data_IF_059311490094
#
_entry.id   IF_059311490094
#
_cell.length_a   1.000
_cell.length_b   1.000
_cell.length_c   1.000
_cell.angle_alpha   90.00
_cell.angle_beta   90.00
_cell.angle_gamma   90.00
#
_symmetry.space_group_name_H-M   'P 1'
#
loop_
_entity.id
_entity.type
_entity.pdbx_description
1 polymer ?
#
# COMPACT_ATOMS: atom_id res chain seq x y z
N UNK A 1 -4.41 -19.26 -10.72
CA UNK A 1 -4.04 -19.81 -10.03
C UNK A 1 -3.86 -18.80 -8.77
N UNK A 2 -5.25 -18.60 -7.92
CA UNK A 2 -5.20 -17.74 -7.08
C UNK A 2 -3.91 -18.35 -5.93
N UNK A 3 -2.53 -17.17 -5.99
CA UNK A 3 -1.86 -17.21 -4.55
C UNK A 3 -2.21 -16.88 -3.75
N UNK A 4 -2.44 -17.75 -2.87
CA UNK A 4 -2.84 -17.51 -1.36
C UNK A 4 -1.84 -16.65 -0.70
N UNK A 5 -1.78 -15.74 0.29
CA UNK A 5 -1.26 -14.80 1.44
C UNK A 5 -0.49 -15.68 1.93
N UNK A 6 1.02 -15.25 2.27
CA UNK A 6 1.92 -16.33 2.95
C UNK A 6 2.59 -15.28 4.08
N UNK A 7 3.01 -15.87 5.20
CA UNK A 7 3.83 -15.39 5.88
C UNK A 7 5.15 -15.34 5.44
N UNK A 8 5.79 -14.23 5.15
CA UNK A 8 6.88 -13.83 4.78
C UNK A 8 7.91 -12.40 5.21
N UNK A 9 8.89 -12.22 4.63
CA UNK A 9 9.68 -11.13 4.53
C UNK A 9 8.67 -10.06 3.55
N UNK A 10 8.72 -8.93 4.51
CA UNK A 10 8.31 -7.18 3.28
C UNK A 10 9.51 -6.38 3.23
N UNK A 11 9.75 -6.54 2.28
CA UNK A 11 11.29 -5.22 2.53
C UNK A 11 10.37 -4.33 1.86
N UNK A 12 10.60 -2.46 2.64
CA UNK A 12 9.98 -1.48 2.80
C UNK A 12 11.15 -0.85 2.60
N UNK A 13 10.66 0.81 2.20
CA UNK A 13 12.08 1.77 2.31
C UNK A 13 11.54 2.58 3.28
N UNK A 14 12.15 3.00 4.25
CA UNK A 14 12.85 4.10 5.52
C UNK A 14 13.27 5.20 4.72
N UNK A 15 13.15 6.19 5.89
CA UNK A 15 14.05 7.24 5.58
C UNK A 15 15.54 7.20 6.30
N UNK A 16 15.40 5.83 7.25
CA UNK A 16 17.24 5.28 7.46
C UNK A 16 17.84 4.19 6.87
N UNK A 17 16.74 3.77 5.25
CA UNK A 17 16.98 2.86 4.38
C UNK A 17 16.19 1.90 4.24
N UNK A 18 16.58 0.72 3.36
CA UNK A 18 15.44 -0.41 3.15
C UNK A 18 15.26 -1.14 4.88
N UNK A 19 14.62 -1.55 4.86
CA UNK A 19 14.86 -2.36 6.12
C UNK A 19 13.28 -3.94 5.27
N UNK A 20 13.18 -4.84 6.23
CA UNK A 20 12.52 -6.37 6.49
C UNK A 20 11.87 -6.34 7.36
N UNK A 21 10.45 -6.25 7.22
CA UNK A 21 10.01 -6.93 8.58
C UNK A 21 9.03 -8.01 7.98
N UNK A 22 8.85 -8.35 8.90
CA UNK A 22 7.49 -10.17 8.72
C UNK A 22 6.12 -9.74 8.31
N UNK A 23 5.64 -9.52 7.39
CA UNK A 23 4.26 -9.56 6.60
C UNK A 23 3.63 -10.78 6.24
N UNK A 24 2.40 -10.50 5.03
CA UNK A 24 1.91 -11.23 4.74
C UNK A 24 2.25 -11.01 3.04
N UNK A 25 3.00 -12.41 1.89
CA UNK A 25 3.28 -11.89 0.69
C UNK A 25 2.06 -12.75 -0.19
N UNK A 26 2.01 -11.92 -1.16
CA UNK A 26 1.74 -12.12 -2.26
C UNK A 26 2.35 -11.94 -3.58
N UNK A 27 2.62 -12.66 -4.60
CA UNK A 27 3.51 -11.85 -5.92
C UNK A 27 4.32 -10.93 -5.38
N UNK A 28 4.02 -9.66 -6.02
CA UNK A 28 4.74 -8.75 -5.95
C UNK A 28 4.20 -7.98 -4.47
N UNK A 29 3.41 -8.20 -4.24
CA UNK A 29 2.66 -7.53 -3.05
C UNK A 29 3.41 -8.07 -1.90
N UNK A 30 3.33 -6.95 -0.43
CA UNK A 30 3.58 -7.68 0.84
C UNK A 30 2.60 -6.26 1.33
N UNK A 31 1.94 -7.33 2.92
CA UNK A 31 0.76 -6.68 3.87
C UNK A 31 1.91 -6.55 5.00
N UNK A 32 1.81 -5.22 5.78
CA UNK A 32 2.04 -5.51 6.99
C UNK A 32 1.25 -4.80 8.05
N UNK A 33 1.06 -4.76 9.61
CA UNK A 33 0.72 -3.90 9.98
C UNK A 33 1.15 -3.25 11.26
N UNK A 34 0.80 -1.76 10.39
CA UNK A 34 1.79 -0.72 11.63
C UNK A 34 0.70 0.10 12.25
N UNK A 35 0.96 0.27 13.71
CA UNK A 35 0.69 1.64 14.33
C UNK A 35 0.93 2.84 14.41
N UNK A 36 0.34 3.64 13.67
CA UNK A 36 0.69 4.89 13.94
C UNK A 36 -0.25 5.87 14.24
N UNK A 37 0.43 7.28 14.75
CA UNK A 37 -0.62 8.32 15.14
C UNK A 37 -1.51 9.11 13.97
N UNK A 38 -2.78 9.13 14.38
CA UNK A 38 -3.62 9.53 13.44
C UNK A 38 -3.02 11.29 13.69
N UNK A 39 -4.26 11.99 12.72
CA UNK A 39 -4.20 13.72 13.03
C UNK A 39 -4.96 14.28 14.20
N UNK A 40 -5.56 13.38 15.13
CA UNK A 40 -5.80 13.61 16.35
C UNK A 40 -5.30 13.24 17.60
N UNK A 41 -4.20 12.78 17.07
CA UNK A 41 -3.03 11.97 18.01
C UNK A 41 -3.09 10.84 18.95
N UNK A 42 -3.97 10.26 18.45
CA UNK A 42 -4.74 8.56 18.61
C UNK A 42 -3.75 7.33 18.07
N UNK A 43 -3.53 6.48 18.52
CA UNK A 43 -3.06 5.36 17.64
C UNK A 43 -3.81 5.05 17.19
N UNK A 44 -3.28 4.60 15.97
CA UNK A 44 -4.47 3.82 15.48
C UNK A 44 -3.77 3.05 14.11
N UNK A 45 -3.98 1.67 13.93
CA UNK A 45 -3.38 1.07 13.28
C UNK A 45 -4.64 0.20 11.74
N UNK A 46 -3.38 0.10 10.97
CA UNK A 46 -3.69 -0.28 9.71
C UNK A 46 -2.51 -0.99 8.74
N UNK A 47 -3.26 -1.83 8.02
CA UNK A 47 -2.13 -2.99 6.89
C UNK A 47 -1.80 -1.30 5.75
N UNK A 48 -0.61 -1.60 5.29
CA UNK A 48 0.04 -1.11 4.16
C UNK A 48 0.92 -2.15 3.59
N UNK A 49 -0.11 -1.75 2.18
CA UNK A 49 -0.09 -2.56 0.54
C UNK A 49 1.74 -1.57 0.54
N UNK A 50 2.71 -2.69 0.20
CA UNK A 50 4.32 -2.51 -0.48
C UNK A 50 4.29 -3.12 -1.76
N UNK A 51 4.19 -2.89 -2.69
CA UNK A 51 4.64 -3.17 -4.00
C UNK A 51 6.28 -3.92 -3.91
N UNK A 52 6.28 -5.13 -3.69
CA UNK A 52 7.88 -5.16 -3.20
C UNK A 52 9.36 -5.00 -3.81
N UNK A 53 9.28 -5.22 -5.10
CA UNK A 53 10.32 -5.05 -6.12
C UNK A 53 11.09 -3.46 -6.20
N UNK A 54 9.72 -2.60 -5.80
CA UNK A 54 10.91 -1.08 -5.40
C UNK A 54 10.35 -0.88 -3.95
N UNK A 55 10.05 -1.73 -2.86
CA UNK A 55 9.79 -1.24 -1.42
C UNK A 55 9.07 0.04 -1.36
N UNK A 56 7.86 0.60 -2.61
CA UNK A 56 7.51 1.34 -2.45
C UNK A 56 5.59 1.30 -1.56
N UNK A 57 5.68 2.13 -1.26
CA UNK A 57 3.56 2.05 -0.55
C UNK A 57 2.31 2.73 -1.56
N UNK A 58 2.10 1.38 -1.52
CA UNK A 58 0.94 1.40 -2.67
C UNK A 58 -0.20 1.96 -1.84
N UNK A 59 -0.99 1.51 -1.01
CA UNK A 59 -1.97 1.94 -0.10
C UNK A 59 -1.44 2.03 1.92
N UNK A 60 -2.45 2.79 2.01
CA UNK A 60 -2.49 2.28 3.51
C UNK A 60 -4.07 2.01 3.70
N UNK A 61 -4.51 0.48 4.21
CA UNK A 61 -6.04 0.50 4.46
C UNK A 61 -6.23 0.08 6.17
N UNK A 62 -6.91 0.69 6.56
CA UNK A 62 -7.63 0.87 7.55
C UNK A 62 -9.35 -0.36 7.71
N UNK A 63 -8.41 -1.31 7.66
CA UNK A 63 -9.91 -2.42 8.10
C UNK A 63 -9.22 -3.83 8.52
N UNK A 64 -9.92 -4.61 8.62
CA UNK A 64 -9.09 -6.15 9.01
C UNK A 64 -8.25 -6.88 7.99
N UNK A 65 -7.41 -7.81 7.97
CA UNK A 65 -6.71 -8.24 7.49
C UNK A 65 -7.47 -9.36 6.15
N UNK A 66 -8.46 -9.49 6.33
CA UNK A 66 -9.21 -10.81 5.38
C UNK A 66 -9.43 -9.28 4.42
N UNK A 67 -10.11 -8.10 4.43
CA UNK A 67 -10.24 -6.96 3.57
C UNK A 67 -9.20 -6.44 2.91
N UNK A 68 -7.97 -6.27 3.82
CA UNK A 68 -6.89 -5.82 3.30
C UNK A 68 -6.26 -6.87 2.25
N UNK A 69 -6.37 -8.07 2.36
CA UNK A 69 -5.79 -9.25 1.35
C UNK A 69 -6.98 -8.76 0.09
N UNK A 70 -7.79 -8.78 0.07
CA UNK A 70 -8.99 -8.79 -0.67
C UNK A 70 -8.90 -7.23 -1.82
N UNK A 71 -8.54 -6.11 -1.28
CA UNK A 71 -8.00 -5.30 -1.95
C UNK A 71 -7.07 -5.33 -2.60
N UNK A 72 -6.09 -5.98 -1.93
CA UNK A 72 -4.79 -6.15 -2.48
C UNK A 72 -5.19 -6.96 -3.76
N UNK A 73 -5.69 -7.88 -3.48
CA UNK A 73 -6.04 -8.84 -4.70
C UNK A 73 -6.21 -7.89 -5.68
N UNK A 74 -7.53 -6.98 -5.55
CA UNK A 74 -8.19 -6.59 -6.62
C UNK A 74 -7.19 -5.14 -7.28
N UNK A 75 -6.26 -5.09 -6.53
CA UNK A 75 -5.04 -4.03 -6.95
C UNK A 75 -4.12 -4.78 -7.60
N UNK A 76 -3.90 -5.67 -7.67
CA UNK A 76 -2.78 -6.80 -8.39
C UNK A 76 -3.59 -7.12 -9.35
N UNK A 77 -5.02 -7.42 -9.52
CA UNK A 77 -5.44 -8.12 -10.58
C UNK A 77 -5.72 -6.74 -12.03
N UNK A 78 -5.43 -5.50 -11.03
CA UNK A 78 -5.90 -4.50 -12.42
C UNK A 78 -4.56 -3.99 -12.51
N UNK A 79 -3.51 -3.70 -13.24
CA UNK A 79 -3.04 -2.99 -13.69
C UNK A 79 -1.32 -4.25 -13.58
N UNK A 80 -0.35 -3.50 -14.72
CA UNK A 80 0.52 -3.94 -14.45
C UNK A 80 2.11 -3.76 -13.68
N UNK A 81 2.22 -5.22 -12.72
CA UNK A 81 2.76 -4.52 -11.42
C UNK A 81 4.19 -4.68 -11.83
N UNK A 82 4.75 -5.44 -12.78
CA UNK A 82 5.55 -6.13 -13.26
C UNK A 82 7.37 -5.40 -13.04
N UNK A 83 7.43 -4.56 -12.46
CA UNK A 83 8.93 -3.53 -12.52
C UNK A 83 9.26 -3.20 -11.04
N UNK A 84 10.50 -2.79 -11.77
CA UNK A 84 11.64 -2.93 -10.58
C UNK A 84 12.55 -1.34 -9.90
N UNK A 85 11.36 -0.16 -10.75
CA UNK A 85 11.92 1.29 -10.59
C UNK A 85 10.16 1.57 -10.28
N UNK A 86 10.07 2.72 -9.59
CA UNK A 86 8.89 3.60 -9.01
C UNK A 86 9.04 5.18 -9.97
N UNK A 87 8.66 4.66 -11.30
CA UNK A 87 8.76 6.62 -11.93
C UNK A 87 7.84 6.82 -11.64
N UNK A 88 7.44 8.29 -11.86
CA UNK A 88 6.64 8.92 -12.07
C UNK A 88 5.38 8.98 -12.82
N UNK A 89 6.22 8.41 -13.88
CA UNK A 89 5.01 7.81 -15.54
C UNK A 89 4.06 7.04 -14.63
N UNK A 90 5.06 5.85 -14.03
CA UNK A 90 4.17 4.64 -13.70
C UNK A 90 3.16 4.61 -12.88
N UNK A 91 3.39 5.42 -11.54
CA UNK A 91 2.60 6.13 -10.80
C UNK A 91 1.17 7.05 -10.75
N UNK A 92 1.54 8.05 -12.02
CA UNK A 92 0.43 8.10 -12.70
C UNK A 92 -0.66 6.93 -13.43
N UNK A 93 0.15 6.20 -13.97
CA UNK A 93 -0.67 4.88 -15.11
C UNK A 93 -1.11 4.13 -13.95
N UNK A 94 -0.64 4.06 -12.75
CA UNK A 94 -1.61 2.94 -11.14
C UNK A 94 -2.54 3.67 -10.80
N UNK A 95 -2.67 5.48 -11.20
CA UNK A 95 -3.26 6.06 -10.44
C UNK A 95 -5.06 5.64 -10.17
N UNK A 96 -5.68 5.07 -11.97
CA UNK A 96 -6.69 4.74 -12.28
C UNK A 96 -7.14 3.36 -11.29
N UNK A 97 -5.93 2.46 -11.53
CA UNK A 97 -6.28 1.26 -10.91
C UNK A 97 -6.73 1.55 -9.38
N UNK A 98 -6.13 1.86 -9.09
CA UNK A 98 -5.93 2.06 -7.05
C UNK A 98 -7.18 2.67 -7.03
N UNK A 99 -7.87 3.98 -7.97
CA UNK A 99 -9.21 4.37 -7.42
C UNK A 99 -10.31 3.41 -7.73
N UNK A 100 -10.13 2.69 -8.84
CA UNK A 100 -11.30 1.63 -9.23
C UNK A 100 -11.31 0.53 -8.17
N UNK A 101 -10.16 0.14 -7.43
CA UNK A 101 -10.15 -1.24 -6.25
C UNK A 101 -10.44 0.08 -5.64
N UNK A 102 -10.58 1.11 -4.61
CA UNK A 102 -11.34 1.82 -3.73
C UNK A 102 -12.86 1.43 -3.94
N UNK A 103 -13.01 1.39 -5.23
CA UNK A 103 -14.80 2.31 -5.33
C UNK A 103 -15.27 1.14 -5.07
N UNK A 104 -14.79 -0.40 -5.05
CA UNK A 104 -14.85 -1.82 -5.08
C UNK A 104 -15.31 -1.63 -3.75
N UNK A 105 -14.67 -1.32 -2.95
CA UNK A 105 -14.04 -1.57 -0.90
C UNK A 105 -14.84 -0.04 0.04
N UNK A 106 -15.90 0.29 -0.60
CA UNK A 106 -16.29 1.49 0.20
C UNK A 106 -16.15 1.69 1.86
N UNK A 107 -16.26 -0.03 2.22
CA UNK A 107 -15.54 0.17 3.87
C UNK A 107 -14.01 0.21 3.92
N UNK A 108 -13.22 0.16 2.83
CA UNK A 108 -12.01 0.30 3.31
C UNK A 108 -11.47 1.72 3.23
N UNK A 109 -11.43 2.25 4.39
CA UNK A 109 -11.26 3.61 4.93
C UNK A 109 -9.37 3.72 4.36
N UNK A 110 -8.97 4.62 3.41
CA UNK A 110 -7.28 4.80 2.74
C UNK A 110 -6.88 5.58 3.25
N UNK A 111 -5.83 5.89 4.27
CA UNK A 111 -4.93 7.44 4.07
C UNK A 111 -4.64 7.48 2.86
N UNK A 112 -4.45 8.99 2.30
CA UNK A 112 -3.61 9.43 1.52
C UNK A 112 -2.40 10.17 1.72
N UNK A 113 -1.92 10.02 2.92
CA UNK A 113 -0.60 9.91 3.24
C UNK A 113 0.11 8.98 3.82
N UNK A 114 0.91 8.63 3.78
CA UNK A 114 2.17 7.83 4.50
C UNK A 114 2.57 8.97 5.61
N UNK A 115 2.36 9.38 6.79
CA UNK A 115 2.84 9.76 8.02
C UNK A 115 4.11 8.76 9.21
N UNK A 116 5.26 9.31 9.28
CA UNK A 116 6.09 8.39 10.20
C UNK A 116 7.40 7.80 9.02
N UNK A 117 8.06 6.96 9.52
CA UNK A 117 9.79 7.22 9.15
C UNK A 117 9.54 6.39 7.50
N UNK A 118 8.98 6.09 6.70
CA UNK A 118 8.73 5.82 5.15
C UNK A 118 9.62 7.62 4.56
N UNK A 119 10.58 7.20 3.79
CA UNK A 119 10.73 8.74 2.78
C UNK A 119 10.04 8.88 2.05
N UNK A 120 9.04 10.06 2.00
CA UNK A 120 7.92 10.68 1.47
C UNK A 120 8.51 11.00 0.10
N UNK A 121 9.69 10.45 -0.65
CA UNK A 121 9.80 10.44 -2.16
C UNK A 121 8.90 9.25 -2.80
N UNK A 122 8.64 8.44 -1.96
CA UNK A 122 8.21 7.43 -2.44
C UNK A 122 6.69 7.25 -2.59
N UNK A 123 5.85 7.93 -1.55
CA UNK A 123 4.53 7.56 -1.63
C UNK A 123 3.97 7.73 -3.02
N UNK A 124 2.80 7.57 -3.38
CA UNK A 124 2.18 7.92 -4.35
C UNK A 124 1.70 9.69 -3.91
N UNK A 125 1.77 9.90 -4.83
CA UNK A 125 1.18 11.64 -4.96
C UNK A 125 -0.24 11.22 -4.94
N UNK A 126 -0.64 12.27 -3.61
CA UNK A 126 -2.71 12.20 -3.78
C UNK A 126 -2.69 12.38 -4.63
N UNK A 127 -4.30 11.38 -5.25
CA UNK A 127 -4.78 11.57 -6.34
C UNK A 127 -5.55 13.39 -6.08
N UNK A 128 -5.21 14.32 -7.28
CA UNK A 128 -6.04 15.33 -6.79
C UNK A 128 -7.50 15.00 -7.25
N UNK A 129 -8.33 15.30 -6.35
CA UNK A 129 -9.66 14.86 -6.47
C UNK A 129 -10.24 14.78 -5.13
N UNK A 130 -10.11 15.06 -3.65
CA UNK A 130 -10.68 15.66 -2.60
C UNK A 130 -10.36 17.01 -1.87
N UNK A 131 -10.71 17.72 -2.86
CA UNK A 131 -10.78 19.72 -1.62
C UNK A 131 -11.93 19.43 -1.50
N UNK A 132 -12.68 19.74 -0.76
CA UNK A 132 -13.98 20.40 0.13
C UNK A 132 -13.82 21.98 -0.90
#
# INVERSE_FOLDING_TARGET
MERDWQVGPVQIITTTGPQVIAGWVNGNFGLDFRAMLTDEEEWDGGWVLTHLPTGMVVRRIFANLQTAQAYAGEVAAHGDWDFNEATPDRMKALSPVIAEAKGKFPNVTTAHRVFGEIAPRYALPAAQGDGE
#
